data_IF_071191355146
#
_entry.id   IF_071191355146
#
_cell.length_a   1.000
_cell.length_b   1.000
_cell.length_c   1.000
_cell.angle_alpha   90.00
_cell.angle_beta   90.00
_cell.angle_gamma   90.00
#
_symmetry.space_group_name_H-M   'P 1'
#
loop_
_entity.id
_entity.type
_entity.pdbx_description
1 polymer ?
#
# COMPACT_ATOMS: atom_id res chain seq x y z
N UNK A 1 72.78 -24.93 12.38
CA UNK A 1 71.68 -26.03 11.65
C UNK A 1 70.94 -26.85 12.60
N UNK A 2 69.84 -26.05 13.01
CA UNK A 2 68.93 -26.90 14.01
C UNK A 2 67.55 -26.81 13.27
N UNK A 3 66.49 -27.84 13.30
CA UNK A 3 65.51 -28.08 12.63
C UNK A 3 64.22 -27.47 13.49
N UNK A 4 63.39 -26.28 13.16
CA UNK A 4 62.36 -25.71 13.80
C UNK A 4 61.22 -27.44 13.57
N UNK A 5 60.97 -28.06 14.66
CA UNK A 5 60.36 -28.91 14.55
C UNK A 5 58.82 -28.27 14.56
N UNK A 6 58.05 -27.83 13.86
CA UNK A 6 56.60 -27.67 13.98
C UNK A 6 55.82 -28.67 14.20
N UNK A 7 55.38 -29.12 15.77
CA UNK A 7 54.84 -30.17 16.49
C UNK A 7 53.61 -30.23 15.83
N UNK A 8 52.96 -30.59 14.22
CA UNK A 8 51.54 -30.78 14.17
C UNK A 8 50.49 -31.32 14.56
N UNK A 9 49.97 -30.75 15.04
CA UNK A 9 49.12 -31.37 16.20
C UNK A 9 48.13 -32.26 15.17
N UNK A 10 48.31 -33.73 15.62
CA UNK A 10 47.16 -34.33 14.70
C UNK A 10 45.95 -34.73 15.43
N UNK A 11 44.94 -34.31 14.62
CA UNK A 11 43.39 -34.82 15.12
C UNK A 11 43.53 -36.06 15.72
N UNK A 12 42.93 -36.32 16.61
CA UNK A 12 42.56 -37.58 17.22
C UNK A 12 41.15 -38.28 16.12
N UNK A 13 41.12 -39.53 16.42
CA UNK A 13 39.83 -39.74 15.51
C UNK A 13 38.78 -39.19 15.89
N UNK A 14 38.43 -38.78 16.71
CA UNK A 14 36.71 -38.56 17.50
C UNK A 14 37.04 -37.44 16.81
N UNK A 15 38.13 -36.23 16.70
CA UNK A 15 37.78 -34.93 16.24
C UNK A 15 37.85 -34.84 14.53
N UNK A 16 38.73 -36.30 14.06
CA UNK A 16 38.56 -36.58 12.98
C UNK A 16 37.15 -36.78 11.97
N UNK A 17 36.11 -37.31 13.04
CA UNK A 17 34.60 -38.06 12.81
C UNK A 17 33.42 -36.60 12.78
N UNK A 18 33.90 -35.99 14.10
CA UNK A 18 33.09 -35.00 14.27
C UNK A 18 33.20 -33.59 12.98
N UNK A 19 34.47 -33.99 12.16
CA UNK A 19 34.79 -32.86 11.28
C UNK A 19 34.19 -33.09 10.46
N UNK A 20 33.78 -34.92 9.78
CA UNK A 20 33.27 -35.08 9.10
C UNK A 20 31.99 -34.85 8.81
N UNK A 21 31.22 -34.92 10.63
CA UNK A 21 29.90 -34.89 10.59
C UNK A 21 29.38 -33.35 10.41
N UNK A 22 30.64 -32.47 10.46
CA UNK A 22 30.36 -30.76 10.20
C UNK A 22 30.09 -30.67 8.96
N UNK A 23 31.44 -31.18 8.08
CA UNK A 23 31.58 -31.19 6.49
C UNK A 23 29.76 -31.54 6.18
N UNK A 24 29.58 -32.86 6.02
CA UNK A 24 27.85 -33.19 5.59
C UNK A 24 27.08 -32.27 5.89
N UNK A 25 26.76 -31.77 7.51
CA UNK A 25 26.19 -30.63 7.71
C UNK A 25 26.04 -29.02 7.22
N UNK A 26 27.34 -28.83 7.01
CA UNK A 26 27.73 -27.38 6.51
C UNK A 26 27.23 -27.67 4.82
N UNK A 27 27.82 -28.33 4.24
CA UNK A 27 27.44 -28.08 2.79
C UNK A 27 26.20 -28.09 2.34
N UNK A 28 24.60 -28.62 3.09
CA UNK A 28 23.31 -28.52 2.79
C UNK A 28 23.08 -27.17 3.83
N UNK A 29 23.52 -26.85 4.54
CA UNK A 29 23.53 -25.35 5.23
C UNK A 29 23.67 -24.18 4.50
N UNK A 30 24.96 -24.48 4.17
CA UNK A 30 25.33 -23.21 3.27
C UNK A 30 24.65 -23.25 1.69
N UNK A 31 24.36 -23.90 1.57
CA UNK A 31 23.26 -24.43 -0.01
C UNK A 31 21.98 -23.44 0.37
N UNK A 32 21.39 -23.85 1.77
CA UNK A 32 20.08 -23.20 1.88
C UNK A 32 20.17 -21.70 2.13
N UNK A 33 21.83 -21.42 2.95
CA UNK A 33 22.15 -19.71 3.17
C UNK A 33 21.95 -18.99 2.11
N UNK A 34 22.60 -19.63 0.69
CA UNK A 34 23.20 -18.81 -0.51
C UNK A 34 22.05 -18.69 -1.70
N UNK A 35 20.93 -19.66 -1.39
CA UNK A 35 20.15 -20.14 -2.52
C UNK A 35 18.51 -19.87 -2.02
N UNK A 36 18.55 -19.93 -0.47
CA UNK A 36 17.22 -19.54 0.24
C UNK A 36 17.00 -18.74 0.85
N UNK A 37 18.01 -18.23 2.13
CA UNK A 37 17.86 -17.20 3.24
C UNK A 37 18.57 -15.75 2.49
N UNK A 38 19.91 -16.29 2.04
CA UNK A 38 20.43 -15.09 1.10
C UNK A 38 19.33 -14.35 0.42
N UNK A 39 18.53 -14.36 -0.62
CA UNK A 39 17.71 -13.80 -1.51
C UNK A 39 16.55 -13.26 -0.81
N UNK A 40 15.98 -14.04 0.26
CA UNK A 40 15.01 -13.48 1.22
C UNK A 40 15.40 -12.62 2.07
N UNK A 41 16.97 -12.30 2.59
CA UNK A 41 17.75 -11.63 3.57
C UNK A 41 17.85 -10.10 2.62
N UNK A 42 18.39 -10.53 1.20
CA UNK A 42 18.52 -9.77 0.25
C UNK A 42 17.51 -8.67 -0.52
N UNK A 43 16.02 -9.18 -0.20
CA UNK A 43 14.98 -8.53 -0.40
C UNK A 43 14.16 -7.79 0.86
N UNK A 44 14.23 -8.10 2.19
CA UNK A 44 14.20 -8.29 2.92
C UNK A 44 15.06 -6.63 3.70
N UNK A 45 16.68 -6.64 3.72
CA UNK A 45 17.55 -5.22 3.26
C UNK A 45 16.68 -4.04 2.20
N UNK A 46 16.57 -4.56 0.85
CA UNK A 46 16.07 -3.81 0.14
C UNK A 46 14.95 -2.94 0.77
N UNK A 47 14.17 -3.59 0.89
CA UNK A 47 12.85 -3.05 1.87
C UNK A 47 12.51 -1.74 2.27
N UNK A 48 13.90 -1.95 2.96
CA UNK A 48 14.61 -0.36 3.62
C UNK A 48 15.06 0.83 2.63
N UNK A 49 15.50 0.72 1.45
CA UNK A 49 15.93 1.37 0.50
C UNK A 49 15.06 1.66 -0.41
N UNK A 50 15.11 2.94 -0.97
CA UNK A 50 14.48 3.86 -2.01
C UNK A 50 15.55 3.42 -2.92
N UNK A 51 14.68 2.46 -3.85
CA UNK A 51 15.43 1.33 -5.22
C UNK A 51 14.57 1.70 -6.61
N UNK A 52 15.15 2.44 -7.38
CA UNK A 52 14.44 2.01 -8.70
C UNK A 52 15.36 1.34 -9.54
N UNK A 53 15.03 0.66 -10.49
CA UNK A 53 15.89 0.08 -11.94
C UNK A 53 17.02 0.97 -12.90
N UNK A 54 16.73 2.54 -12.48
CA UNK A 54 17.42 3.35 -13.38
C UNK A 54 18.12 4.17 -12.16
N UNK A 55 18.14 4.27 -10.73
CA UNK A 55 18.34 5.25 -9.89
C UNK A 55 19.71 4.11 -8.94
N UNK A 56 20.29 4.75 -7.93
CA UNK A 56 21.61 4.51 -7.37
C UNK A 56 20.50 4.43 -6.12
N UNK A 57 20.62 2.84 -5.52
CA UNK A 57 19.94 2.54 -4.30
C UNK A 57 20.08 3.65 -3.05
N UNK A 58 18.80 4.38 -2.56
CA UNK A 58 19.13 5.42 -1.79
C UNK A 58 18.87 4.49 -0.49
N UNK A 59 19.60 4.62 0.70
CA UNK A 59 18.68 4.02 2.27
C UNK A 59 18.24 4.86 3.11
N UNK A 60 16.80 4.85 2.80
CA UNK A 60 15.79 5.41 3.49
C UNK A 60 15.52 4.69 4.89
N UNK A 61 15.86 3.89 5.20
CA UNK A 61 15.10 3.20 6.80
C UNK A 61 14.02 3.02 6.93
N UNK A 62 13.15 3.28 7.33
CA UNK A 62 11.86 3.03 7.64
C UNK A 62 11.32 3.98 6.74
N UNK A 63 11.41 4.71 6.28
CA UNK A 63 10.35 5.65 5.74
C UNK A 63 9.70 4.86 4.22
N UNK A 64 9.97 3.97 3.80
CA UNK A 64 9.03 2.82 3.00
C UNK A 64 7.65 2.47 3.39
N UNK A 65 8.03 1.82 4.78
CA UNK A 65 7.19 1.01 5.73
C UNK A 65 6.40 2.30 6.40
N UNK A 66 6.52 3.39 6.70
CA UNK A 66 5.72 4.67 6.96
C UNK A 66 4.78 4.74 6.04
N UNK A 67 5.82 4.68 4.91
CA UNK A 67 4.65 5.48 3.44
C UNK A 67 3.44 4.20 3.03
N UNK A 68 3.96 2.87 3.54
CA UNK A 68 2.95 2.12 2.87
C UNK A 68 1.85 1.87 3.92
N UNK A 69 2.01 1.78 5.27
CA UNK A 69 1.15 1.70 6.37
C UNK A 69 0.37 2.72 6.86
N UNK A 70 0.97 3.98 6.27
CA UNK A 70 0.29 5.22 6.60
C UNK A 70 -1.62 5.07 6.15
N UNK A 71 -2.10 5.53 6.76
CA UNK A 71 -3.86 5.07 6.37
C UNK A 71 -4.85 6.88 7.14
N UNK A 72 -4.63 7.46 6.68
CA UNK A 72 -6.49 8.36 6.60
C UNK A 72 -7.67 8.23 6.76
N UNK A 73 -8.09 8.62 7.30
CA UNK A 73 -10.15 8.06 7.37
C UNK A 73 -10.57 9.32 7.45
N UNK A 74 -11.35 9.69 6.45
CA UNK A 74 -11.76 11.15 6.17
C UNK A 74 -13.30 10.43 5.77
N UNK A 75 -14.41 10.94 6.62
CA UNK A 75 -15.87 11.65 5.89
C UNK A 75 -15.94 12.49 5.02
N UNK A 76 -16.98 12.15 3.64
CA UNK A 76 -16.76 12.45 2.59
C UNK A 76 -18.19 13.23 2.52
N UNK A 77 -18.22 14.96 2.63
CA UNK A 77 -19.11 15.88 2.76
C UNK A 77 -19.94 15.98 1.60
N UNK A 78 -21.62 16.54 2.02
CA UNK A 78 -22.19 16.68 0.36
C UNK A 78 -21.22 18.16 -0.08
N UNK A 79 -21.11 18.56 -1.41
CA UNK A 79 -20.01 19.44 -1.91
C UNK A 79 -21.85 20.59 -1.70
N UNK A 80 -21.21 21.90 -1.26
CA UNK A 80 -21.99 22.55 -0.61
C UNK A 80 -21.67 24.01 -1.91
N UNK A 81 -23.51 23.90 -2.16
CA UNK A 81 -23.35 25.32 -3.16
C UNK A 81 -22.93 26.64 -2.49
N UNK A 82 -21.83 27.33 -3.40
CA UNK A 82 -21.25 28.53 -2.79
C UNK A 82 -22.06 29.42 -2.37
N UNK A 83 -23.26 29.91 -3.63
CA UNK A 83 -24.13 31.18 -3.76
C UNK A 83 -25.06 31.14 -2.43
N UNK A 84 -25.84 29.36 -2.28
CA UNK A 84 -27.24 29.51 -1.45
C UNK A 84 -26.55 29.08 -0.04
N UNK A 85 -25.51 28.06 -0.27
CA UNK A 85 -24.70 27.29 1.56
C UNK A 85 -25.97 26.09 1.35
N UNK A 86 -26.57 25.47 0.17
CA UNK A 86 -27.41 24.28 0.11
C UNK A 86 -26.46 22.96 -0.32
N UNK A 87 -26.79 21.81 0.14
CA UNK A 87 -26.26 21.22 -0.50
C UNK A 87 -26.46 20.85 -2.03
N UNK A 88 -25.50 20.57 -3.14
CA UNK A 88 -25.44 20.12 -4.31
C UNK A 88 -26.35 18.71 -4.19
N UNK A 89 -26.95 18.56 -5.77
CA UNK A 89 -27.19 17.13 -5.98
C UNK A 89 -27.32 17.32 -7.76
N UNK A 90 -26.53 16.22 -8.31
CA UNK A 90 -26.84 15.91 -9.27
C UNK A 90 -28.06 15.58 -9.86
N UNK A 91 -28.89 16.35 -10.96
CA UNK A 91 -30.10 16.49 -11.24
C UNK A 91 -29.74 16.16 -13.15
N UNK A 92 -29.73 14.95 -13.50
CA UNK A 92 -29.55 14.70 -14.59
C UNK A 92 -27.89 14.93 -15.31
N UNK A 93 -27.45 16.14 -15.42
CA UNK A 93 -26.59 16.64 -15.99
C UNK A 93 -25.95 18.13 -15.37
N UNK A 94 -27.06 18.52 -14.42
CA UNK A 94 -26.46 19.78 -13.76
C UNK A 94 -26.55 19.72 -12.37
N UNK A 95 -25.52 20.51 -11.93
CA UNK A 95 -25.79 20.46 -10.57
C UNK A 95 -27.00 21.44 -10.03
N UNK A 96 -27.45 21.06 -8.77
CA UNK A 96 -28.63 22.12 -8.34
C UNK A 96 -28.64 22.11 -6.90
N UNK A 97 -28.85 22.94 -6.03
CA UNK A 97 -28.84 23.09 -4.78
C UNK A 97 -30.33 22.40 -4.28
N UNK A 98 -30.49 22.19 -3.00
CA UNK A 98 -31.58 21.07 -2.49
C UNK A 98 -32.40 21.53 -2.50
N UNK A 99 -32.61 23.24 -2.31
CA UNK A 99 -34.41 23.74 -2.78
C UNK A 99 -34.86 23.40 -4.21
N UNK A 100 -34.18 23.12 -5.47
CA UNK A 100 -34.59 22.98 -6.66
C UNK A 100 -34.68 21.88 -7.02
N UNK A 101 -34.29 20.55 -6.03
CA UNK A 101 -34.73 19.48 -6.06
C UNK A 101 -35.84 19.00 -6.77
N UNK A 102 -36.93 19.24 -5.87
CA UNK A 102 -38.66 18.75 -5.67
C UNK A 102 -39.22 19.31 -7.24
N UNK A 103 -38.67 20.44 -7.68
CA UNK A 103 -38.94 21.02 -9.28
C UNK A 103 -38.56 20.44 -9.90
N UNK A 104 -37.49 19.73 -10.28
CA UNK A 104 -36.78 19.10 -11.39
C UNK A 104 -36.74 17.44 -11.21
N UNK A 105 -36.99 17.33 -10.08
CA UNK A 105 -37.18 15.27 -9.69
C UNK A 105 -38.64 15.05 -10.46
N UNK A 106 -38.15 13.83 -10.95
CA UNK A 106 -39.58 13.77 -11.84
C UNK A 106 -39.97 13.92 -12.96
N UNK A 107 -39.37 15.81 -13.54
CA UNK A 107 -39.62 15.88 -15.19
C UNK A 107 -38.90 14.79 -16.18
N UNK A 108 -39.40 15.26 -17.69
CA UNK A 108 -38.44 14.85 -18.41
C UNK A 108 -37.41 15.46 -18.84
N UNK A 109 -36.37 14.88 -19.26
CA UNK A 109 -35.28 15.54 -19.77
C UNK A 109 -35.50 15.29 -21.54
N UNK A 110 -35.23 16.61 -21.95
CA UNK A 110 -35.62 17.22 -23.53
C UNK A 110 -34.63 16.23 -23.88
N UNK A 111 -33.35 15.81 -23.58
CA UNK A 111 -31.99 14.94 -24.27
C UNK A 111 -32.34 13.88 -24.37
N UNK A 112 -32.79 13.27 -23.26
CA UNK A 112 -32.60 11.95 -23.42
C UNK A 112 -34.28 11.21 -23.53
N UNK A 113 -35.19 11.84 -23.08
CA UNK A 113 -36.55 11.70 -22.90
C UNK A 113 -36.99 10.31 -21.56
N UNK A 114 -35.78 10.63 -20.74
CA UNK A 114 -36.02 9.95 -19.72
C UNK A 114 -36.56 10.80 -18.67
N UNK A 115 -37.02 10.38 -17.40
CA UNK A 115 -37.29 10.55 -16.20
C UNK A 115 -36.21 11.44 -14.94
N UNK A 116 -35.90 12.32 -14.56
CA UNK A 116 -34.79 13.44 -14.23
C UNK A 116 -34.95 12.64 -12.88
N UNK A 117 -33.52 11.93 -12.23
CA UNK A 117 -33.09 11.55 -10.74
C UNK A 117 -32.40 12.41 -10.45
N UNK A 118 -32.71 12.83 -9.16
CA UNK A 118 -31.69 13.64 -8.44
C UNK A 118 -30.87 12.81 -7.40
N UNK A 119 -29.42 12.84 -7.74
CA UNK A 119 -29.00 12.15 -6.77
C UNK A 119 -27.97 13.00 -5.88
N UNK A 120 -27.23 12.68 -4.73
CA UNK A 120 -26.46 13.71 -3.65
C UNK A 120 -25.15 13.61 -4.13
N UNK A 121 -24.72 14.80 -4.46
CA UNK A 121 -23.27 15.05 -4.65
C UNK A 121 -22.60 15.32 -4.16
N UNK A 122 -21.54 14.39 -3.51
CA UNK A 122 -20.09 14.29 -2.63
C UNK A 122 -19.04 15.20 -2.81
N UNK A 123 -18.60 15.56 -2.15
CA UNK A 123 -17.07 15.87 -2.62
C UNK A 123 -16.11 14.94 -3.09
N UNK A 124 -15.43 15.31 -4.33
CA UNK A 124 -14.58 14.67 -4.75
C UNK A 124 -13.38 14.05 -4.05
N UNK A 125 -12.14 12.81 -4.01
CA UNK A 125 -11.40 12.08 -3.50
C UNK A 125 -10.39 13.31 -3.00
N UNK A 126 -9.96 14.09 -4.58
CA UNK A 126 -8.81 14.84 -4.39
C UNK A 126 -9.04 15.73 -3.67
N UNK A 127 -10.24 16.42 -3.06
CA UNK A 127 -10.55 17.39 -2.50
C UNK A 127 -10.54 17.31 -0.77
N UNK A 128 -11.13 16.05 -0.66
CA UNK A 128 -11.21 15.58 0.55
C UNK A 128 -9.95 15.09 1.24
N UNK A 129 -9.33 14.37 0.76
CA UNK A 129 -7.69 13.29 0.81
C UNK A 129 -6.55 14.27 1.11
N UNK A 130 -5.75 14.11 1.88
CA UNK A 130 -4.53 14.78 2.04
C UNK A 130 -3.29 14.74 0.83
N UNK A 131 -2.85 15.84 0.40
CA UNK A 131 -1.94 15.70 -0.83
C UNK A 131 -0.91 14.51 -1.08
N UNK A 132 -0.84 13.68 -2.13
CA UNK A 132 -0.58 12.21 -2.49
C UNK A 132 -0.96 10.82 -2.24
N UNK A 133 -2.49 11.13 -1.07
CA UNK A 133 -3.51 10.18 -1.09
C UNK A 133 -4.49 9.96 -1.81
N UNK A 134 -4.57 8.73 -1.97
CA UNK A 134 -5.36 7.95 -2.64
C UNK A 134 -6.70 6.86 -1.97
N UNK A 135 -7.47 6.91 -2.55
CA UNK A 135 -8.59 5.85 -2.28
C UNK A 135 -8.02 4.20 -2.05
N UNK A 136 -8.02 3.92 -0.90
CA UNK A 136 -7.45 2.61 -0.61
C UNK A 136 -8.34 1.83 -0.37
N UNK A 137 -9.73 1.86 0.48
CA UNK A 137 -11.03 1.43 1.19
C UNK A 137 -12.12 2.90 1.00
N UNK A 138 -13.31 2.36 0.21
CA UNK A 138 -14.54 2.95 0.36
C UNK A 138 -15.46 2.22 1.46
N UNK A 139 -15.84 2.96 2.54
CA UNK A 139 -16.78 2.69 3.51
C UNK A 139 -18.72 3.07 3.66
N UNK A 140 -19.17 2.67 3.65
CA UNK A 140 -20.41 3.07 3.30
C UNK A 140 -20.97 2.88 4.96
N UNK A 141 -21.19 3.60 5.90
CA UNK A 141 -21.86 3.75 7.20
C UNK A 141 -22.65 4.21 7.95
N UNK A 142 -24.07 3.70 8.17
CA UNK A 142 -25.03 5.01 8.97
C UNK A 142 -25.44 5.92 8.00
N UNK A 143 -25.47 5.37 6.99
CA UNK A 143 -25.99 6.93 5.15
C UNK A 143 -24.49 7.65 5.54
N UNK A 144 -23.23 7.56 5.91
CA UNK A 144 -21.98 8.14 5.60
C UNK A 144 -21.41 7.54 5.07
N UNK A 145 -20.74 8.34 4.06
CA UNK A 145 -19.53 8.04 2.72
C UNK A 145 -18.26 8.47 3.86
N UNK A 146 -17.82 7.44 4.11
CA UNK A 146 -16.35 7.39 4.48
C UNK A 146 -14.93 7.01 2.98
N UNK A 147 -13.81 7.56 3.00
CA UNK A 147 -12.84 7.26 2.16
C UNK A 147 -11.67 6.99 3.04
N UNK A 148 -11.06 5.63 2.92
CA UNK A 148 -9.65 5.53 3.60
C UNK A 148 -8.58 5.82 2.63
N UNK A 149 -7.95 6.84 2.90
CA UNK A 149 -6.80 7.31 1.84
C UNK A 149 -5.68 6.62 2.28
N UNK A 150 -4.91 6.01 1.38
CA UNK A 150 -3.11 5.86 1.77
C UNK A 150 -1.95 5.97 0.78
N UNK A 151 -1.02 6.75 0.67
CA UNK A 151 -0.22 6.99 0.02
C UNK A 151 0.23 5.93 -1.18
N UNK A 152 0.43 4.46 -0.86
CA UNK A 152 0.20 3.90 -1.65
C UNK A 152 -0.93 2.26 -1.64
N UNK A 153 -2.06 3.15 -2.20
CA UNK A 153 -3.06 2.14 -2.06
C UNK A 153 -3.10 0.53 -2.96
N UNK A 154 -2.27 0.14 -3.50
CA UNK A 154 -2.15 -0.93 -4.28
C UNK A 154 -1.65 -2.13 -2.92
N UNK A 155 -0.91 -1.20 -2.52
CA UNK A 155 -0.72 -2.40 -1.08
C UNK A 155 -1.77 -2.90 -0.25
N UNK A 156 -2.51 -1.98 -0.25
CA UNK A 156 -4.03 -2.26 0.54
C UNK A 156 -5.20 -3.21 -0.31
N UNK A 157 -5.09 -2.65 -1.65
CA UNK A 157 -5.74 -3.53 -2.60
C UNK A 157 -5.44 -5.04 -2.58
N UNK A 158 -3.66 -5.09 -2.50
CA UNK A 158 -3.39 -6.51 -2.56
C UNK A 158 -3.89 -7.35 -1.32
N UNK A 159 -3.91 -6.80 -0.54
CA UNK A 159 -4.24 -7.56 1.08
C UNK A 159 -6.01 -7.73 1.12
N UNK A 160 -6.89 -7.17 0.69
CA UNK A 160 -8.10 -7.32 0.84
C UNK A 160 -8.95 -8.06 -0.65
N UNK A 161 -8.03 -7.82 -1.97
CA UNK A 161 -8.56 -8.51 -3.16
C UNK A 161 -7.56 -9.67 -3.57
N UNK A 162 -7.04 -10.56 -2.54
CA UNK A 162 -6.51 -12.05 -2.49
C UNK A 162 -7.67 -12.83 -2.82
#
# INVERSE_FOLDING_TARGET
MNRLLRRQRELTLNQRDALWGYLFVALPIIGFVVFAAGPILASVILSFAEWDLLRDPKWVGLDNWRQLLTINITEVPQEIDEATGEPLFLCARQKVPESQVAELEGTIDPTTGTKVTCEPRYMRERDVLPEGYRTALELNLSSRHYLIGSRDPLFWEGLYNT
#
